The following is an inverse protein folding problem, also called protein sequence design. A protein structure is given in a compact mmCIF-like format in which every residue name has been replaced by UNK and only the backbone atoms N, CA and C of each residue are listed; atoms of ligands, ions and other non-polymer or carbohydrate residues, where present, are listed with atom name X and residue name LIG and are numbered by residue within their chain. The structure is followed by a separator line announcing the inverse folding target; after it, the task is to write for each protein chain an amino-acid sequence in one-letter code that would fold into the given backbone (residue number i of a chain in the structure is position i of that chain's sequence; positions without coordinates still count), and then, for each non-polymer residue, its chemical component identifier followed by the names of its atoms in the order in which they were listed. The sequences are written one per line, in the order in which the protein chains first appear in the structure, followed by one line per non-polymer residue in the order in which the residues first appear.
data_IF_166594568726
#
_entry.id   IF_166594568726
#
_cell.length_a   1.000
_cell.length_b   1.000
_cell.length_c   1.000
_cell.angle_alpha   90.00
_cell.angle_beta   90.00
_cell.angle_gamma   90.00
#
_symmetry.space_group_name_H-M   'P 1'
#
loop_
_entity.id
_entity.type
_entity.pdbx_description
1 polymer ?
#
# COMPACT_ATOMS: atom_id res chain seq x y z
N UNK A 1 -3.38 28.17 -43.89
CA UNK A 1 -2.90 26.69 -43.13
C UNK A 1 -2.29 25.79 -41.72
N UNK A 2 -1.20 27.29 -41.02
CA UNK A 2 -0.84 27.35 -39.84
C UNK A 2 -1.52 27.18 -38.20
N UNK A 3 -3.00 27.09 -38.48
CA UNK A 3 -3.79 27.75 -37.15
C UNK A 3 -4.60 26.10 -36.93
N UNK A 4 -4.74 24.78 -37.70
CA UNK A 4 -4.86 23.38 -37.96
C UNK A 4 -3.73 22.75 -37.08
N UNK A 5 -2.75 23.01 -36.96
CA UNK A 5 -1.70 22.11 -36.47
C UNK A 5 -1.72 22.05 -35.30
N UNK A 6 -1.78 23.61 -34.40
CA UNK A 6 -1.82 23.79 -32.65
C UNK A 6 -2.79 23.28 -32.46
N UNK A 7 -4.19 23.35 -32.95
CA UNK A 7 -5.84 22.81 -32.50
C UNK A 7 -5.31 21.23 -32.23
N UNK A 8 -4.32 20.36 -33.17
CA UNK A 8 -4.65 19.03 -32.94
C UNK A 8 -3.56 18.54 -31.96
N UNK A 9 -2.45 19.52 -31.61
CA UNK A 9 -1.26 18.85 -30.63
C UNK A 9 -2.02 19.51 -29.18
N UNK A 10 -2.93 20.57 -29.00
CA UNK A 10 -3.89 20.61 -27.65
C UNK A 10 -4.81 19.30 -27.27
N UNK A 11 -5.06 18.80 -28.72
CA UNK A 11 -6.19 17.77 -28.03
C UNK A 11 -5.35 16.42 -27.73
N UNK A 12 -3.85 16.37 -27.53
CA UNK A 12 -3.18 15.14 -26.99
C UNK A 12 -2.62 15.03 -25.64
N UNK A 13 -2.98 16.67 -25.24
CA UNK A 13 -2.36 16.97 -23.75
C UNK A 13 -3.67 17.06 -22.46
N UNK A 14 -4.55 15.90 -22.51
CA UNK A 14 -5.60 16.02 -21.96
C UNK A 14 -5.09 14.96 -20.95
N UNK A 15 -5.22 15.09 -19.62
CA UNK A 15 -4.44 14.02 -18.49
C UNK A 15 -5.23 13.05 -17.90
N UNK A 16 -5.75 12.73 -18.71
CA UNK A 16 -6.63 11.19 -19.24
C UNK A 16 -6.10 9.88 -19.81
N UNK A 17 -4.32 9.83 -19.81
CA UNK A 17 -4.49 8.21 -20.49
C UNK A 17 -5.13 7.43 -19.37
N UNK A 18 -6.12 6.84 -19.99
CA UNK A 18 -6.68 5.40 -19.70
C UNK A 18 -6.27 4.45 -20.04
N UNK A 19 -5.16 3.86 -19.40
CA UNK A 19 -4.05 2.54 -20.25
C UNK A 19 -4.94 1.63 -19.74
N UNK A 20 -6.37 0.92 -20.66
CA UNK A 20 -6.67 -0.01 -20.39
C UNK A 20 -5.75 -1.36 -20.79
N UNK A 21 -5.19 -1.49 -19.66
CA UNK A 21 -3.88 -2.90 -19.87
C UNK A 21 -5.07 -4.26 -19.57
N UNK A 22 -5.63 -4.84 -20.91
CA UNK A 22 -6.12 -5.90 -21.17
C UNK A 22 -5.19 -6.82 -20.87
N UNK A 23 -4.94 -7.35 -19.59
CA UNK A 23 -4.67 -9.18 -19.38
C UNK A 23 -5.38 -9.60 -19.71
N UNK A 24 -5.17 -11.30 -20.38
CA UNK A 24 -6.32 -11.83 -20.79
C UNK A 24 -6.77 -12.58 -19.94
N UNK A 25 -8.31 -13.26 -20.53
CA UNK A 25 -9.28 -13.36 -20.08
C UNK A 25 -9.57 -13.85 -18.05
N UNK A 26 -8.71 -14.00 -17.59
CA UNK A 26 -8.80 -14.57 -16.00
C UNK A 26 -8.59 -13.72 -15.36
N UNK A 27 -8.20 -12.86 -15.61
CA UNK A 27 -8.39 -11.30 -14.35
C UNK A 27 -9.69 -11.44 -13.79
N UNK A 28 -10.14 -11.42 -12.12
CA UNK A 28 -10.87 -11.27 -11.83
C UNK A 28 -11.24 -9.77 -11.68
N UNK A 29 -10.57 -8.81 -11.74
CA UNK A 29 -10.43 -7.38 -11.38
C UNK A 29 -10.25 -6.44 -12.68
N UNK A 30 -10.95 -5.41 -13.07
CA UNK A 30 -10.47 -4.33 -13.86
C UNK A 30 -10.31 -3.19 -13.20
N UNK A 31 -8.86 -2.31 -13.68
CA UNK A 31 -8.53 -1.64 -12.68
C UNK A 31 -8.53 0.21 -13.81
N UNK A 32 -8.99 1.16 -12.92
CA UNK A 32 -8.42 2.72 -13.56
C UNK A 32 -7.05 3.26 -12.91
N UNK A 33 -6.09 3.43 -13.36
CA UNK A 33 -5.03 4.55 -13.17
C UNK A 33 -5.58 5.66 -12.44
N UNK A 34 -5.42 6.03 -11.36
CA UNK A 34 -5.73 7.87 -10.91
C UNK A 34 -4.18 7.79 -10.45
N UNK A 35 -3.91 9.15 -11.60
CA UNK A 35 -2.19 9.68 -11.74
C UNK A 35 -2.06 11.14 -11.90
N UNK A 36 -1.38 11.94 -11.09
CA UNK A 36 -1.28 13.09 -10.92
C UNK A 36 -0.76 14.11 -9.98
N UNK A 37 -0.37 14.71 -9.79
CA UNK A 37 -0.04 16.00 -9.46
C UNK A 37 -1.25 16.81 -9.15
N UNK A 38 -1.92 17.57 -9.54
CA UNK A 38 -2.72 18.38 -9.44
C UNK A 38 -4.41 17.38 -9.30
N UNK A 39 -3.98 16.25 -8.89
CA UNK A 39 -5.45 15.22 -8.74
C UNK A 39 -6.17 15.41 -7.08
N UNK A 40 -5.63 15.52 -6.45
CA UNK A 40 -6.34 15.87 -4.90
C UNK A 40 -5.72 17.14 -4.44
N UNK A 41 -4.89 18.07 -5.22
CA UNK A 41 -4.61 19.15 -4.23
C UNK A 41 -6.03 20.74 -4.38
N UNK A 42 -6.25 20.44 -3.12
CA UNK A 42 -7.76 21.76 -3.51
C UNK A 42 -6.48 22.78 -3.88
N UNK A 43 -7.61 23.43 -5.15
CA UNK A 43 -7.14 24.56 -6.02
C UNK A 43 -6.95 25.87 -4.58
N UNK A 44 -7.05 25.72 -3.15
CA UNK A 44 -6.80 26.74 -2.26
C UNK A 44 -6.21 25.58 -1.33
N UNK A 45 -5.30 25.54 -1.27
CA UNK A 45 -3.88 24.63 -0.42
C UNK A 45 -3.89 26.08 0.73
N UNK A 46 -4.45 25.71 2.67
CA UNK A 46 -4.26 26.66 3.23
C UNK A 46 -2.64 27.08 3.52
N UNK A 47 -1.89 25.56 2.78
CA UNK A 47 -0.90 25.31 3.75
C UNK A 47 0.30 25.40 2.32
N UNK A 48 0.59 26.83 1.98
CA UNK A 48 1.49 27.27 0.84
C UNK A 48 2.40 26.27 0.08
N UNK A 49 3.32 25.33 1.31
CA UNK A 49 4.29 24.30 0.32
C UNK A 49 3.87 23.08 0.69
N UNK A 50 2.52 22.90 0.56
CA UNK A 50 2.44 21.24 1.08
C UNK A 50 1.80 20.42 -0.70
N UNK A 51 2.35 19.81 -1.26
CA UNK A 51 2.39 18.81 -2.01
C UNK A 51 1.66 17.31 -1.68
N UNK A 52 0.33 17.23 -2.34
CA UNK A 52 -0.07 15.84 -2.49
C UNK A 52 -0.56 15.27 -3.38
N UNK A 53 0.57 14.25 -3.98
CA UNK A 53 0.47 13.35 -5.18
C UNK A 53 -0.19 12.09 -4.80
N UNK A 54 -0.85 11.56 -5.73
CA UNK A 54 -1.42 10.42 -5.90
C UNK A 54 -1.32 10.05 -7.45
N UNK A 55 -0.89 8.13 -7.27
CA UNK A 55 -0.60 7.27 -8.33
C UNK A 55 -0.97 6.09 -8.07
N UNK A 56 -2.02 6.10 -8.37
CA UNK A 56 -3.02 4.56 -7.95
C UNK A 56 -3.78 3.80 -8.83
N UNK A 57 -3.36 2.43 -8.57
CA UNK A 57 -4.57 1.59 -9.31
C UNK A 57 -5.61 0.76 -8.32
N UNK A 58 -6.60 1.46 -9.31
CA UNK A 58 -8.14 1.18 -8.27
C UNK A 58 -9.20 0.32 -9.13
N UNK A 59 -9.48 -0.91 -8.36
CA UNK A 59 -10.22 -1.74 -8.80
C UNK A 59 -11.59 -1.02 -9.16
N UNK A 60 -12.28 -1.07 -10.54
CA UNK A 60 -13.50 -0.45 -11.08
C UNK A 60 -14.44 -1.50 -11.73
N UNK A 61 -14.08 -2.83 -11.52
CA UNK A 61 -14.95 -3.82 -12.44
C UNK A 61 -14.72 -5.05 -12.02
N UNK A 62 -16.06 -5.59 -11.43
CA UNK A 62 -15.85 -7.40 -11.18
C UNK A 62 -17.07 -7.55 -11.42
N UNK A 63 -16.82 -8.80 -11.86
CA UNK A 63 -18.23 -9.85 -11.84
C UNK A 63 -19.60 -9.63 -10.62
N UNK A 64 -19.41 -9.72 -9.41
CA UNK A 64 -19.66 -9.37 -8.24
C UNK A 64 -19.74 -7.68 -7.59
N UNK A 65 -20.45 -6.94 -7.81
CA UNK A 65 -20.63 -5.40 -7.75
C UNK A 65 -20.60 -5.38 -6.19
N UNK A 66 -20.71 -6.48 -5.49
CA UNK A 66 -21.23 -6.02 -4.14
C UNK A 66 -19.84 -6.89 -3.59
N UNK A 67 -19.36 -7.36 -3.77
CA UNK A 67 -18.06 -7.72 -3.48
C UNK A 67 -17.22 -6.76 -4.25
N UNK A 68 -16.91 -6.37 -5.35
CA UNK A 68 -16.21 -5.36 -5.48
C UNK A 68 -16.32 -3.89 -4.65
N UNK A 69 -17.31 -3.39 -4.01
CA UNK A 69 -17.93 -1.89 -3.26
C UNK A 69 -17.11 -2.38 -2.33
N UNK A 70 -16.97 -3.92 -1.51
CA UNK A 70 -16.57 -4.13 0.07
C UNK A 70 -14.97 -3.99 -0.27
N UNK A 71 -13.93 -4.52 -1.38
CA UNK A 71 -13.23 -4.38 -1.55
C UNK A 71 -12.76 -3.17 -1.70
N UNK A 72 -13.57 -2.50 -2.59
CA UNK A 72 -13.19 -1.02 -2.59
C UNK A 72 -13.11 -0.11 -0.95
N UNK A 73 -14.11 -0.36 -0.36
CA UNK A 73 -14.17 0.26 1.05
C UNK A 73 -13.02 -0.32 1.65
N UNK A 74 -12.70 -1.65 1.99
CA UNK A 74 -11.65 -1.80 2.55
C UNK A 74 -10.30 -1.09 2.22
N UNK A 75 -10.09 -0.91 1.28
CA UNK A 75 -9.18 -0.13 0.17
C UNK A 75 -8.63 1.28 0.90
N UNK A 76 -9.83 1.73 0.23
CA UNK A 76 -10.05 2.98 0.94
C UNK A 76 -9.46 3.54 2.51
N UNK A 77 -10.53 2.64 3.22
CA UNK A 77 -10.06 2.19 4.89
C UNK A 77 -8.00 2.54 5.14
N UNK A 78 -8.33 1.52 4.47
CA UNK A 78 -6.37 1.00 4.75
C UNK A 78 -5.29 2.33 4.02
N UNK A 79 -5.78 2.78 3.22
CA UNK A 79 -5.06 3.77 2.44
C UNK A 79 -4.86 5.22 3.17
N UNK A 80 -6.38 5.76 3.38
CA UNK A 80 -6.91 6.90 4.00
C UNK A 80 -6.39 7.32 5.17
N UNK A 81 -6.63 6.13 5.99
CA UNK A 81 -6.88 5.92 7.46
C UNK A 81 -7.58 6.32 8.17
N UNK A 82 -8.81 5.67 7.68
CA UNK A 82 -10.35 6.61 7.72
C UNK A 82 -11.77 5.60 7.22
N UNK A 83 -12.64 6.04 8.02
CA UNK A 83 -13.72 5.10 7.89
C UNK A 83 -14.72 6.25 6.92
N UNK A 84 -14.82 6.00 5.42
CA UNK A 84 -15.29 6.84 4.85
C UNK A 84 -16.65 6.20 4.18
N UNK A 85 -17.69 6.62 3.61
CA UNK A 85 -19.16 6.18 3.29
C UNK A 85 -18.96 6.64 2.08
N UNK A 86 -18.30 6.35 1.57
CA UNK A 86 -18.39 6.06 -0.01
C UNK A 86 -16.94 5.28 -0.67
N UNK A 87 -17.11 4.77 -1.57
CA UNK A 87 -16.42 3.68 -2.62
C UNK A 87 -15.72 4.66 -4.02
N UNK A 88 -16.45 6.40 -3.75
CA UNK A 88 -15.29 7.20 -4.48
C UNK A 88 -14.13 7.50 -4.40
N UNK A 89 -13.02 6.26 -5.06
CA UNK A 89 -11.72 6.67 -4.39
C UNK A 89 -11.19 8.42 -4.45
N UNK A 90 -11.74 9.02 -5.91
CA UNK A 90 -11.36 10.44 -6.31
C UNK A 90 -11.81 11.10 -4.76
N UNK A 91 -12.81 11.17 -4.52
CA UNK A 91 -13.63 12.13 -3.27
C UNK A 91 -13.10 11.87 -2.08
N UNK A 92 -12.63 10.66 -1.77
CA UNK A 92 -11.71 10.31 -0.32
C UNK A 92 -10.66 10.94 -0.46
N UNK A 93 -10.10 10.76 -1.95
CA UNK A 93 -8.50 11.06 -2.22
C UNK A 93 -8.15 12.73 -1.73
N UNK A 94 -9.36 13.42 -2.45
CA UNK A 94 -9.30 15.14 -2.13
C UNK A 94 -9.78 15.03 -0.65
N UNK A 95 -10.46 14.70 -0.07
CA UNK A 95 -11.16 14.96 0.97
C UNK A 95 -9.82 14.59 2.25
N UNK A 96 -9.25 13.41 1.77
CA UNK A 96 -7.76 13.08 2.95
C UNK A 96 -7.09 14.55 2.29
N UNK A 97 -6.65 14.93 1.29
CA UNK A 97 -5.54 15.84 1.10
C UNK A 97 -6.32 17.23 1.33
N UNK A 98 -7.35 17.86 1.62
CA UNK A 98 -7.93 18.81 2.30
C UNK A 98 -7.45 18.46 3.73
N UNK A 99 -7.70 17.57 4.37
CA UNK A 99 -7.86 17.31 6.09
C UNK A 99 -6.36 17.02 5.91
N UNK A 100 -5.22 17.05 5.42
CA UNK A 100 -3.72 16.80 6.07
C UNK A 100 -3.12 18.26 5.68
N UNK A 101 -4.18 19.42 4.67
CA UNK A 101 -3.36 20.41 4.94
C UNK A 101 -3.77 21.56 5.38
N UNK A 102 -4.91 21.15 6.22
CA UNK A 102 -5.78 21.66 7.35
C UNK A 102 -4.87 21.69 8.62
N UNK A 103 -5.11 20.14 8.80
CA UNK A 103 -4.00 19.98 10.18
C UNK A 103 -2.34 20.26 9.94
N UNK A 104 -2.00 20.29 8.57
CA UNK A 104 -0.36 21.09 8.47
C UNK A 104 -0.45 22.79 9.03
N UNK A 105 -1.09 22.87 8.42
CA UNK A 105 -2.10 25.12 8.69
C UNK A 105 -2.30 25.02 10.47
N UNK A 106 -2.88 24.01 10.91
CA UNK A 106 -3.15 24.42 12.69
C UNK A 106 -1.97 24.31 13.11
N UNK A 107 -0.94 23.16 12.67
CA UNK A 107 -0.06 22.97 13.56
C UNK A 107 1.53 24.11 13.53
N UNK A 108 1.57 24.55 12.07
CA UNK A 108 2.48 25.89 12.24
C UNK A 108 1.80 26.99 12.32
N UNK A 109 0.42 27.30 12.02
CA UNK A 109 -0.08 29.07 11.95
C UNK A 109 -0.39 29.18 13.16
N UNK A 110 -1.41 28.34 14.02
CA UNK A 110 -2.28 28.22 14.90
C UNK A 110 -1.76 27.58 16.35
N UNK A 111 0.15 27.54 16.50
CA UNK A 111 0.33 27.48 17.27
C UNK A 111 0.87 28.88 17.76
N UNK A 112 0.17 29.40 18.47
CA UNK A 112 1.33 30.35 19.56
C UNK A 112 2.69 29.89 19.95
N UNK A 113 3.72 29.68 19.23
CA UNK A 113 5.11 29.98 19.64
C UNK A 113 5.48 30.60 21.17
N UNK A 114 5.99 29.55 22.57
CA UNK A 114 6.01 30.47 23.47
C UNK A 114 7.47 31.35 23.27
N UNK A 115 7.30 32.38 23.93
CA UNK A 115 8.25 33.36 23.38
C UNK A 115 9.91 33.25 24.21
N UNK A 116 10.17 32.29 24.47
CA UNK A 116 11.54 31.30 25.24
C UNK A 116 11.85 29.72 25.15
N UNK A 117 11.49 29.34 23.96
CA UNK A 117 11.93 28.01 23.11
C UNK A 117 13.26 28.59 21.68
N UNK A 118 14.13 28.16 22.60
CA UNK A 118 15.46 28.20 21.61
C UNK A 118 15.46 28.43 20.37
N UNK A 119 16.73 29.06 19.47
CA UNK A 119 16.77 28.94 18.36
C UNK A 119 16.75 28.03 17.65
N UNK A 120 16.57 27.17 17.72
CA UNK A 120 17.03 25.62 17.30
C UNK A 120 15.72 24.89 16.57
N UNK A 121 14.62 25.18 16.67
CA UNK A 121 13.14 24.96 16.13
C UNK A 121 12.94 25.87 15.23
N UNK A 122 13.56 26.23 14.10
CA UNK A 122 12.90 27.38 12.85
C UNK A 122 11.65 26.17 12.32
N UNK A 123 10.58 26.46 13.00
CA UNK A 123 8.99 26.01 12.37
C UNK A 123 8.96 26.56 11.44
N UNK A 124 9.12 28.33 10.50
CA UNK A 124 8.87 29.38 10.37
C UNK A 124 9.82 28.98 8.47
N UNK A 125 10.51 28.07 8.39
CA UNK A 125 11.23 28.07 7.34
C UNK A 125 10.08 27.71 6.34
N UNK A 126 10.08 28.68 5.54
CA UNK A 126 8.98 29.16 4.36
C UNK A 126 9.51 28.17 3.27
N UNK A 127 10.88 27.88 2.93
CA UNK A 127 11.26 26.80 2.03
C UNK A 127 11.22 25.52 2.50
N UNK A 128 10.54 25.00 3.40
CA UNK A 128 10.31 23.21 3.74
C UNK A 128 9.36 23.04 2.80
N UNK A 129 9.26 21.89 1.36
CA UNK A 129 8.18 21.41 1.36
C UNK A 129 7.48 20.40 1.99
N UNK A 130 6.24 20.56 2.28
CA UNK A 130 5.60 19.20 2.88
C UNK A 130 4.74 18.59 2.36
N UNK A 131 5.06 17.19 2.30
CA UNK A 131 4.32 16.15 1.15
C UNK A 131 3.91 14.76 1.68
N UNK A 132 2.80 14.79 0.54
CA UNK A 132 2.57 13.61 0.98
C UNK A 132 1.97 12.65 -0.53
N UNK A 133 2.53 12.25 -0.42
CA UNK A 133 2.78 11.30 -1.99
C UNK A 133 2.21 9.30 -1.42
N UNK A 134 1.20 9.31 -2.35
CA UNK A 134 0.53 7.28 -2.35
C UNK A 134 0.82 6.81 -3.83
N UNK A 135 1.70 5.57 -3.71
CA UNK A 135 1.65 5.19 -5.10
C UNK A 135 1.24 3.20 -4.70
N UNK A 136 0.02 3.23 -5.29
CA UNK A 136 -0.51 2.04 -5.59
C UNK A 136 -0.32 1.41 -6.91
N UNK A 137 -0.60 -0.21 -6.61
CA UNK A 137 -0.44 -0.72 -8.15
C UNK A 137 -0.99 -2.38 -7.41
N UNK A 138 -1.25 -2.72 -8.44
CA UNK A 138 -1.70 -4.53 -8.57
C UNK A 138 -0.67 -5.14 -8.73
N UNK A 139 -0.23 -5.79 -7.66
CA UNK A 139 1.20 -7.33 -8.00
C UNK A 139 0.63 -8.76 -7.98
N UNK A 140 -1.07 -8.65 -7.86
CA UNK A 140 -1.37 -10.33 -8.01
C UNK A 140 -2.59 -9.84 -8.16
N UNK A 141 -3.13 -11.05 -9.10
CA UNK A 141 -4.54 -10.76 -9.59
C UNK A 141 -5.03 -12.22 -10.60
N UNK A 142 -5.35 -12.91 -9.66
CA UNK A 142 -4.75 -14.55 -10.28
C UNK A 142 -5.86 -15.29 -9.35
N UNK A 143 -6.73 -16.33 -10.21
CA UNK A 143 -7.25 -17.22 -9.18
C UNK A 143 -8.52 -16.49 -8.08
N UNK A 144 -8.53 -17.07 -6.35
CA UNK A 144 -9.49 -16.28 -6.34
C UNK A 144 -8.60 -14.94 -4.97
N UNK A 145 -7.33 -14.40 -5.85
CA UNK A 145 -6.33 -13.93 -4.69
C UNK A 145 -6.24 -12.90 -5.61
N UNK A 146 -6.65 -11.49 -4.99
CA UNK A 146 -6.30 -10.22 -5.12
C UNK A 146 -5.49 -9.33 -4.23
N UNK A 147 -4.17 -9.09 -4.53
CA UNK A 147 -3.45 -8.33 -3.93
C UNK A 147 -2.52 -7.00 -4.60
N UNK A 148 -2.76 -6.06 -3.66
CA UNK A 148 -2.64 -4.65 -4.14
C UNK A 148 -0.92 -4.80 -3.35
N UNK A 149 -0.30 -3.70 -3.77
CA UNK A 149 0.67 -3.26 -3.14
C UNK A 149 0.53 -1.35 -3.41
N UNK A 150 0.83 -1.24 -2.12
CA UNK A 150 1.07 0.52 -2.34
C UNK A 150 1.56 1.24 -0.45
N UNK A 151 2.66 1.97 -1.38
CA UNK A 151 3.91 2.74 -0.79
C UNK A 151 2.84 4.26 -0.59
N UNK A 152 3.56 4.55 0.70
CA UNK A 152 3.54 6.41 1.17
C UNK A 152 4.56 6.92 1.73
N UNK A 153 5.01 8.12 1.15
CA UNK A 153 5.92 8.60 1.42
C UNK A 153 5.23 9.99 1.81
N UNK A 154 5.30 10.06 3.38
CA UNK A 154 4.94 11.61 4.06
C UNK A 154 6.35 13.11 4.68
N UNK A 155 6.07 13.83 4.21
CA UNK A 155 7.11 14.30 5.01
C UNK A 155 6.34 15.89 5.85
N UNK A 156 6.16 15.75 6.99
CA UNK A 156 5.16 16.91 7.99
C UNK A 156 6.12 17.61 8.60
N UNK A 157 7.56 17.92 8.59
CA UNK A 157 8.49 18.31 9.37
C UNK A 157 9.17 17.57 10.19
N UNK A 158 10.47 17.72 10.73
CA UNK A 158 11.20 16.73 11.25
C UNK A 158 12.51 16.59 10.66
N UNK A 159 13.67 15.54 11.54
CA UNK A 159 14.65 15.24 11.00
C UNK A 159 14.61 14.46 9.51
N UNK A 160 13.58 13.65 8.97
CA UNK A 160 13.42 12.53 7.78
C UNK A 160 11.74 12.73 7.84
N UNK A 161 11.53 12.38 6.48
CA UNK A 161 10.63 12.28 5.91
C UNK A 161 10.27 10.65 6.64
N UNK A 162 8.59 10.26 6.37
CA UNK A 162 7.79 8.79 7.02
C UNK A 162 7.79 8.41 5.52
N UNK A 163 8.42 7.02 5.64
CA UNK A 163 7.48 6.21 4.49
C UNK A 163 7.17 4.58 4.70
N UNK A 164 6.33 3.96 4.09
CA UNK A 164 6.12 2.50 4.26
C UNK A 164 5.94 1.96 3.25
N UNK A 165 5.34 0.92 2.80
CA UNK A 165 5.28 0.11 1.82
C UNK A 165 4.09 -1.15 1.97
N UNK A 166 3.12 -1.42 2.25
CA UNK A 166 2.02 -2.22 2.29
C UNK A 166 1.43 -2.85 1.10
N UNK A 167 1.00 -4.61 1.55
CA UNK A 167 0.63 -5.30 0.66
C UNK A 167 -0.83 -5.95 1.65
N UNK A 168 -1.99 -5.36 0.91
CA UNK A 168 -3.36 -5.71 1.04
C UNK A 168 -3.78 -6.71 -0.33
N UNK A 169 -4.38 -7.97 0.64
CA UNK A 169 -4.72 -9.49 -0.09
C UNK A 169 -6.17 -9.68 0.54
N UNK A 170 -7.00 -10.00 -1.08
CA UNK A 170 -8.41 -10.09 -0.70
C UNK A 170 -8.51 -11.52 -1.41
N UNK A 171 -9.73 -12.19 -0.25
CA UNK A 171 -10.02 -13.21 -1.22
C UNK A 171 -11.47 -12.39 -2.49
N UNK A 172 -11.46 -12.80 -3.58
CA UNK A 172 -12.16 -12.24 -4.40
C UNK A 172 -13.87 -12.70 -4.43
N UNK A 173 -13.84 -13.83 -3.73
CA UNK A 173 -15.23 -14.40 -3.59
C UNK A 173 -16.09 -13.97 -2.56
N UNK A 174 -15.06 -13.42 -1.24
CA UNK A 174 -15.72 -13.17 0.05
C UNK A 174 -15.76 -11.34 0.28
N UNK A 175 -14.76 -11.20 -0.29
CA UNK A 175 -14.11 -9.27 0.13
C UNK A 175 -13.18 -9.60 0.97
N UNK A 176 -12.75 -10.54 1.44
CA UNK A 176 -12.81 -10.97 3.10
C UNK A 176 -10.90 -10.42 2.93
N UNK A 177 -10.80 -9.39 3.80
CA UNK A 177 -9.21 -9.29 3.84
C UNK A 177 -8.43 -10.27 4.68
N UNK A 178 -7.15 -10.77 3.93
CA UNK A 178 -6.47 -11.84 4.26
C UNK A 178 -5.19 -11.87 4.32
N UNK A 179 -5.04 -12.55 5.95
CA UNK A 179 -3.53 -11.83 6.33
C UNK A 179 -2.60 -13.92 6.40
N UNK A 180 -1.48 -13.29 6.30
CA UNK A 180 -0.46 -14.49 6.22
C UNK A 180 -0.72 -15.62 7.07
N UNK A 181 -0.90 -15.20 8.58
CA UNK A 181 -1.11 -16.24 9.14
C UNK A 181 -2.82 -17.32 8.99
N UNK A 182 -3.68 -16.80 8.32
CA UNK A 182 -4.78 -16.95 8.01
C UNK A 182 -4.46 -18.50 7.07
N UNK A 183 -4.19 -18.16 6.31
CA UNK A 183 -3.52 -18.53 4.90
C UNK A 183 -2.58 -19.53 5.07
N UNK A 184 -1.57 -19.43 5.62
CA UNK A 184 -0.63 -20.33 5.88
C UNK A 184 -0.20 -20.53 7.49
N UNK A 185 -0.87 -20.74 7.96
CA UNK A 185 -0.90 -20.69 9.35
C UNK A 185 -1.30 -22.40 9.93
N UNK A 186 -0.82 -23.72 8.98
CA UNK A 186 -1.70 -24.81 9.29
C UNK A 186 -0.20 -25.67 9.26
N UNK A 187 -0.05 -26.36 10.62
CA UNK A 187 1.02 -27.51 10.42
C UNK A 187 1.34 -28.55 9.46
N UNK A 188 2.59 -28.51 8.88
CA UNK A 188 2.86 -29.67 8.07
C UNK A 188 3.10 -31.05 9.02
N UNK A 189 2.82 -31.98 8.31
CA UNK A 189 3.05 -33.54 9.17
C UNK A 189 4.42 -34.24 7.71
N UNK A 190 5.34 -33.92 8.22
CA UNK A 190 6.37 -35.05 8.01
C UNK A 190 6.24 -36.76 8.07
N UNK A 191 5.33 -37.11 7.51
CA UNK A 191 5.26 -38.72 7.83
C UNK A 191 6.56 -39.45 7.60
N UNK A 192 7.71 -39.35 7.02
CA UNK A 192 8.97 -39.60 6.85
C UNK A 192 9.69 -39.60 7.76
N UNK A 193 9.91 -38.41 8.39
CA UNK A 193 10.17 -38.20 9.66
C UNK A 193 10.09 -37.99 10.59
N UNK A 194 8.30 -38.20 10.86
CA UNK A 194 8.07 -38.35 11.68
C UNK A 194 8.06 -36.87 12.82
N UNK A 195 8.06 -36.01 11.83
CA UNK A 195 7.91 -34.41 12.35
C UNK A 195 6.86 -33.77 12.22
N UNK A 196 6.51 -32.26 13.00
CA UNK A 196 5.54 -31.17 12.83
C UNK A 196 6.34 -30.28 12.31
N UNK A 197 6.00 -29.83 11.30
CA UNK A 197 6.78 -27.73 11.21
C UNK A 197 5.74 -26.96 11.22
N UNK A 198 5.91 -25.71 11.42
CA UNK A 198 5.19 -25.12 11.31
C UNK A 198 5.71 -23.58 10.39
N UNK A 199 4.77 -22.66 9.62
CA UNK A 199 5.45 -21.72 9.02
C UNK A 199 6.50 -20.85 9.33
N UNK A 200 6.16 -20.73 11.18
CA UNK A 200 7.05 -20.25 11.75
C UNK A 200 8.50 -20.62 11.82
N UNK A 201 8.84 -21.64 12.00
CA UNK A 201 10.07 -22.16 11.75
C UNK A 201 10.74 -22.10 10.29
N UNK A 202 9.77 -21.73 9.91
CA UNK A 202 10.94 -21.89 8.17
C UNK A 202 10.65 -20.49 7.89
N UNK A 203 9.69 -19.62 8.36
CA UNK A 203 10.17 -18.04 7.98
C UNK A 203 11.33 -17.55 9.02
N UNK A 204 11.14 -18.11 10.08
CA UNK A 204 12.42 -17.63 11.65
C UNK A 204 14.13 -18.08 10.76
N UNK A 205 13.74 -19.73 10.05
CA UNK A 205 15.17 -20.01 9.50
C UNK A 205 15.33 -19.02 8.44
N UNK A 206 14.58 -18.40 6.72
CA UNK A 206 14.58 -17.44 6.39
C UNK A 206 14.88 -16.08 6.70
N UNK A 207 14.30 -16.00 7.96
CA UNK A 207 14.92 -14.34 7.86
C UNK A 207 16.41 -14.24 8.86
N UNK A 208 16.78 -15.42 9.72
CA UNK A 208 17.96 -15.65 10.09
C UNK A 208 19.19 -16.02 8.92
N UNK A 209 18.72 -16.57 8.05
CA UNK A 209 19.76 -16.90 6.79
C UNK A 209 20.00 -15.89 5.99
N UNK A 210 19.06 -14.40 5.92
CA UNK A 210 19.12 -13.23 5.43
C UNK A 210 19.51 -12.18 6.09
N UNK A 211 19.30 -12.42 7.52
CA UNK A 211 19.46 -10.86 8.45
C UNK A 211 19.86 -11.75 9.54
N UNK A 212 21.40 -11.97 9.59
CA UNK A 212 21.74 -12.55 10.62
C UNK A 212 21.72 -11.94 12.18
N UNK A 213 21.65 -10.85 11.65
CA UNK A 213 21.53 -9.57 12.73
C UNK A 213 19.98 -9.30 13.37
N UNK A 214 18.98 -9.84 12.78
CA UNK A 214 17.53 -9.90 13.70
C UNK A 214 17.85 -10.51 15.01
N UNK A 215 16.91 -10.10 16.24
CA UNK A 215 17.48 -10.60 17.10
C UNK A 215 16.25 -11.80 17.20
N UNK A 216 16.23 -12.71 18.65
CA UNK A 216 15.04 -13.74 18.37
C UNK A 216 13.78 -13.52 19.01
N UNK A 217 13.54 -11.91 19.43
CA UNK A 217 12.24 -10.93 19.32
C UNK A 217 11.56 -10.77 18.34
N UNK A 218 11.29 -11.13 17.40
CA UNK A 218 10.85 -10.79 15.83
C UNK A 218 9.70 -11.02 16.40
N UNK A 219 8.80 -10.27 15.15
CA UNK A 219 7.02 -9.63 15.39
C UNK A 219 7.13 -10.44 13.89
N UNK A 220 7.44 -11.42 13.65
CA UNK A 220 7.22 -12.32 12.24
C UNK A 220 5.99 -12.42 11.80
N UNK A 221 4.94 -12.65 12.63
CA UNK A 221 3.84 -12.90 12.12
C UNK A 221 2.99 -11.79 11.57
N UNK A 222 3.55 -10.70 11.75
CA UNK A 222 3.26 -9.25 11.28
C UNK A 222 3.14 -8.73 10.07
N UNK A 223 3.82 -9.76 9.26
CA UNK A 223 4.16 -9.47 7.85
C UNK A 223 3.09 -9.45 6.92
N UNK A 224 3.05 -8.41 6.05
CA UNK A 224 2.51 -8.88 4.91
C UNK A 224 2.87 -9.60 3.63
N UNK A 225 2.12 -10.08 2.84
CA UNK A 225 2.55 -10.98 1.76
C UNK A 225 2.42 -10.63 0.36
N UNK A 226 3.01 -11.10 -0.55
CA UNK A 226 2.71 -11.11 -1.93
C UNK A 226 3.04 -12.55 -2.89
N UNK A 227 2.77 -12.68 -3.79
CA UNK A 227 3.45 -13.80 -4.61
C UNK A 227 4.24 -13.35 -5.93
N UNK A 228 5.56 -13.39 -5.85
CA UNK A 228 6.10 -12.90 -6.91
C UNK A 228 7.07 -14.23 -7.55
N UNK A 229 7.27 -14.08 -8.50
CA UNK A 229 8.19 -15.13 -9.35
C UNK A 229 7.82 -16.61 -8.88
N UNK A 230 7.00 -17.06 -8.47
CA UNK A 230 6.76 -18.27 -7.46
C UNK A 230 7.14 -18.65 -6.03
N UNK A 231 7.55 -17.16 -5.46
CA UNK A 231 7.97 -17.58 -4.43
C UNK A 231 6.42 -16.30 -3.36
N UNK A 232 6.73 -16.85 -2.25
CA UNK A 232 5.66 -16.06 -1.67
C UNK A 232 6.47 -15.12 -0.58
N UNK A 233 6.29 -13.93 -0.96
CA UNK A 233 7.36 -12.97 -0.19
C UNK A 233 6.61 -12.59 0.70
N UNK A 234 7.53 -12.81 1.69
CA UNK A 234 6.90 -11.61 2.88
C UNK A 234 7.48 -10.38 3.19
N UNK A 235 6.76 -9.16 3.80
CA UNK A 235 7.07 -7.84 3.27
C UNK A 235 6.79 -7.68 5.19
N UNK A 236 8.14 -6.88 5.81
CA UNK A 236 8.14 -6.47 7.24
C UNK A 236 8.30 -4.40 7.38
N UNK A 237 7.59 -4.27 7.63
CA UNK A 237 7.42 -2.55 7.57
C UNK A 237 8.66 -2.57 8.60
N UNK A 238 9.19 -1.05 8.90
CA UNK A 238 9.78 -0.25 9.71
C UNK A 238 9.60 -0.77 10.94
N UNK A 239 10.58 -1.33 11.74
CA UNK A 239 10.43 -1.45 13.09
C UNK A 239 9.58 -2.70 13.21
N UNK A 240 9.32 -3.87 12.08
CA UNK A 240 8.70 -4.79 12.82
C UNK A 240 9.74 -5.84 12.96
N UNK A 241 10.94 -6.07 12.53
CA UNK A 241 11.92 -6.88 12.52
C UNK A 241 13.14 -6.29 13.22
N UNK A 242 13.67 -4.76 12.70
CA UNK A 242 14.68 -3.91 13.22
C UNK A 242 14.22 -2.71 13.25
N UNK A 243 15.50 -1.83 13.78
CA UNK A 243 15.24 -0.34 13.89
C UNK A 243 15.30 0.29 12.74
N UNK A 244 14.95 1.54 12.33
CA UNK A 244 14.38 2.28 11.10
C UNK A 244 15.57 2.39 10.46
N UNK A 245 17.19 2.50 10.47
CA UNK A 245 17.80 2.67 9.52
C UNK A 245 18.61 1.32 8.73
N UNK A 246 17.79 0.07 9.60
CA UNK A 246 17.79 -0.72 8.49
C UNK A 246 16.94 -1.23 7.27
N UNK A 247 15.33 0.17 7.29
CA UNK A 247 14.45 -0.20 5.96
C UNK A 247 13.69 -1.50 6.57
N UNK A 248 12.58 -1.02 5.35
CA UNK A 248 11.85 -2.36 5.19
C UNK A 248 12.65 -4.30 4.55
N UNK A 249 12.17 -4.99 5.08
CA UNK A 249 12.86 -6.20 5.05
C UNK A 249 12.08 -7.30 4.25
N UNK A 250 12.41 -7.70 3.05
CA UNK A 250 11.02 -8.59 2.44
C UNK A 250 12.53 -10.58 2.82
N UNK A 251 11.54 -11.22 2.73
CA UNK A 251 12.37 -12.83 2.44
C UNK A 251 11.27 -13.51 2.03
N UNK A 252 11.78 -14.52 0.78
CA UNK A 252 11.33 -15.27 -0.11
C UNK A 252 11.00 -16.36 0.75
N UNK A 253 9.91 -17.48 0.37
CA UNK A 253 9.53 -18.76 0.05
C UNK A 253 9.26 -19.42 -0.92
N UNK A 254 9.73 -20.59 -1.61
CA UNK A 254 9.35 -20.88 -2.66
C UNK A 254 7.87 -21.38 -2.43
N UNK A 255 6.74 -20.96 -3.65
CA UNK A 255 5.32 -21.36 -3.11
C UNK A 255 5.07 -22.38 -2.90
N UNK A 256 5.51 -23.45 -3.49
CA UNK A 256 5.15 -24.89 -3.34
C UNK A 256 5.61 -25.38 -1.76
N UNK A 257 6.52 -24.78 -1.37
CA UNK A 257 7.12 -24.87 -0.27
C UNK A 257 6.34 -24.72 1.03
N UNK A 258 5.57 -23.23 0.75
CA UNK A 258 4.35 -22.36 1.43
C UNK A 258 3.23 -23.59 1.18
N UNK A 259 2.79 -23.99 0.32
CA UNK A 259 1.70 -24.79 0.13
C UNK A 259 1.32 -25.86 1.11
N UNK A 260 2.33 -26.31 1.63
CA UNK A 260 2.89 -27.75 2.38
C UNK A 260 1.58 -27.11 3.76
N UNK A 261 1.76 -25.47 3.87
CA UNK A 261 1.53 -24.98 5.30
C UNK A 261 -0.24 -24.55 4.90
N UNK A 262 -0.67 -25.25 3.97
CA UNK A 262 -2.08 -23.81 3.12
C UNK A 262 -3.44 -24.61 4.42
N UNK A 263 -3.83 -23.43 4.86
CA UNK A 263 -4.83 -23.93 5.46
C UNK A 263 -5.78 -24.04 5.23
N UNK A 264 -6.96 -25.42 5.38
CA UNK A 264 -7.83 -25.99 4.31
C UNK A 264 -8.71 -25.03 3.95
N UNK A 265 -9.02 -23.91 4.57
CA UNK A 265 -9.75 -22.81 4.26
C UNK A 265 -9.79 -22.29 3.29
N UNK A 266 -8.68 -22.07 2.85
CA UNK A 266 -7.94 -20.92 1.61
C UNK A 266 -6.97 -21.81 0.37
N UNK A 267 -7.34 -23.22 0.11
CA UNK A 267 -6.74 -23.84 -0.76
C UNK A 267 -7.27 -23.14 -2.02
N UNK A 268 -8.35 -22.88 -2.04
CA UNK A 268 -8.89 -21.96 -3.45
C UNK A 268 -8.42 -20.98 -3.78
N UNK A 269 -7.64 -20.25 -2.91
CA UNK A 269 -6.54 -19.04 -3.48
C UNK A 269 -6.10 -19.71 -4.28
N UNK A 270 -5.35 -21.05 -4.17
CA UNK A 270 -4.01 -21.46 -5.13
C UNK A 270 -4.60 -22.69 -6.00
N UNK A 271 -5.72 -22.15 -6.84
CA UNK A 271 -5.99 -23.67 -7.73
C UNK A 271 -6.45 -23.15 -8.98
#
# INVERSE_FOLDING_TARGET
MRNILVLLLLLFLSPLSILFCQKKDDSVLSFVLYQGEDFCVPSDTLFPNFLYQLNFEFPVKMHDEDILCKIQQQLIDSIFYGHYQTTSFDSVARLHGYRIDTILYSNTYLREVPDDRDEYFDYGNSDRIYFFHICGRTVYNQDSLYIVKYHYTEYKGGAHHHYGTHYLAFDTRTAECVHFLDVFGNEYVDHEKRMIYDIGSLVLSALYDKYPEIGSFTRWEEASFTIINDNLTLHYAHYILACWAMGEQDIEIPIDTAKLFLSPNWKHLFQ
#
